data_IF_335536051829
#
_entry.id   IF_335536051829
#
_cell.length_a   1.000
_cell.length_b   1.000
_cell.length_c   1.000
_cell.angle_alpha   90.00
_cell.angle_beta   90.00
_cell.angle_gamma   90.00
#
_symmetry.space_group_name_H-M   'P 1'
#
loop_
_entity.id
_entity.type
_entity.pdbx_description
1 polymer ?
#
# COMPACT_ATOMS: atom_id res chain seq x y z
N UNK A 1 6.18 13.11 -24.93
CA UNK A 1 4.55 12.86 -24.71
C UNK A 1 5.00 12.05 -23.28
N UNK A 2 4.73 12.50 -22.12
CA UNK A 2 4.82 11.72 -20.40
C UNK A 2 3.83 10.78 -20.51
N UNK A 3 3.80 10.05 -20.10
CA UNK A 3 3.08 8.53 -19.49
C UNK A 3 2.94 8.52 -18.15
N UNK A 4 1.97 8.21 -17.13
CA UNK A 4 2.48 7.69 -16.02
C UNK A 4 1.18 6.37 -15.96
N UNK A 5 1.78 6.00 -15.23
CA UNK A 5 1.04 4.26 -14.92
C UNK A 5 0.68 4.37 -13.26
N UNK A 6 -1.02 4.30 -13.68
CA UNK A 6 -1.61 4.15 -12.51
C UNK A 6 -1.87 2.40 -11.43
N UNK A 7 -1.27 1.94 -10.84
CA UNK A 7 -1.65 1.13 -10.27
C UNK A 7 -2.67 0.85 -8.80
N UNK A 8 -3.52 -0.03 -8.63
CA UNK A 8 -4.41 0.34 -7.20
C UNK A 8 -4.28 -1.34 -6.81
N UNK A 9 -5.12 -1.14 -5.51
CA UNK A 9 -5.39 -2.71 -5.14
C UNK A 9 -4.17 -3.54 -5.07
N UNK A 10 -2.90 -3.42 -4.84
CA UNK A 10 -1.95 -4.70 -5.10
C UNK A 10 -2.39 -5.75 -3.35
N UNK A 11 -2.70 -4.68 -2.67
CA UNK A 11 -2.87 -6.00 -0.99
C UNK A 11 -1.83 -6.69 -1.13
N UNK A 12 -0.70 -6.50 -1.09
CA UNK A 12 0.39 -7.07 -0.33
C UNK A 12 0.93 -7.80 -1.45
N UNK A 13 0.33 -7.83 -2.26
CA UNK A 13 0.69 -8.95 -3.35
C UNK A 13 1.98 -8.55 -4.34
N UNK A 14 3.21 -8.98 -3.95
CA UNK A 14 4.58 -8.60 -4.69
C UNK A 14 4.55 -9.01 -5.59
N UNK A 15 4.01 -10.57 -6.38
CA UNK A 15 4.19 -10.74 -7.52
C UNK A 15 3.77 -10.31 -8.07
N UNK A 16 2.49 -9.68 -8.33
CA UNK A 16 1.29 -8.56 -9.02
C UNK A 16 2.48 -7.36 -9.53
N UNK A 17 3.04 -6.78 -8.37
CA UNK A 17 4.08 -6.04 -8.39
C UNK A 17 4.72 -6.05 -9.24
N UNK A 18 5.53 -7.45 -9.31
CA UNK A 18 6.84 -7.32 -9.91
C UNK A 18 6.67 -7.92 -11.20
N UNK A 19 5.37 -8.19 -12.05
CA UNK A 19 5.12 -8.46 -13.02
C UNK A 19 4.52 -7.06 -13.61
N UNK A 20 3.86 -5.86 -12.90
CA UNK A 20 3.75 -4.69 -13.44
C UNK A 20 5.11 -4.29 -13.89
N UNK A 21 6.10 -4.56 -12.91
CA UNK A 21 7.29 -3.47 -13.23
C UNK A 21 8.05 -3.98 -14.24
N UNK A 22 7.93 -5.25 -14.55
CA UNK A 22 8.63 -5.92 -15.93
C UNK A 22 7.85 -5.47 -17.54
N UNK A 23 6.41 -5.53 -17.32
CA UNK A 23 5.56 -5.06 -18.27
C UNK A 23 5.87 -2.85 -18.43
N UNK A 24 5.75 -2.87 -17.19
CA UNK A 24 6.74 -1.10 -17.35
C UNK A 24 8.10 -0.90 -17.98
N UNK A 25 9.00 -1.65 -17.89
CA UNK A 25 9.89 -1.99 -18.55
C UNK A 25 10.40 -2.37 -19.62
N UNK A 26 9.13 -2.72 -20.50
CA UNK A 26 9.00 -2.51 -22.08
C UNK A 26 8.31 -1.39 -22.43
N UNK A 27 7.81 -0.59 -21.69
CA UNK A 27 6.90 0.62 -22.27
C UNK A 27 7.64 1.58 -22.53
N UNK A 28 7.64 2.33 -23.78
CA UNK A 28 8.15 3.73 -23.61
C UNK A 28 7.69 4.92 -23.32
N UNK A 29 8.17 5.39 -22.61
CA UNK A 29 8.03 7.34 -22.01
C UNK A 29 6.97 6.64 -21.17
N UNK A 30 6.78 6.11 -20.08
CA UNK A 30 6.58 5.48 -18.77
C UNK A 30 7.38 6.35 -17.91
N UNK A 31 7.33 7.40 -17.29
CA UNK A 31 8.29 7.97 -16.61
C UNK A 31 7.93 8.07 -15.04
N UNK A 32 6.42 7.58 -14.57
CA UNK A 32 6.05 7.98 -13.24
C UNK A 32 4.93 6.98 -12.83
N UNK A 33 4.88 6.05 -11.85
CA UNK A 33 4.60 5.54 -11.55
C UNK A 33 3.47 5.57 -10.11
N UNK A 34 2.27 5.32 -9.87
CA UNK A 34 1.16 6.14 -8.85
C UNK A 34 0.78 4.60 -8.56
N UNK A 35 0.91 4.56 -7.58
CA UNK A 35 0.10 3.54 -6.23
C UNK A 35 -1.50 4.53 -5.36
N UNK A 36 -1.80 3.57 -6.02
CA UNK A 36 -3.06 4.46 -5.78
C UNK A 36 -4.19 4.21 -4.79
N UNK A 37 -3.65 4.10 -3.00
CA UNK A 37 -3.90 3.12 -2.30
C UNK A 37 -3.95 1.72 -2.02
N UNK A 38 -4.51 1.45 -1.00
CA UNK A 38 -4.87 -0.24 -0.90
C UNK A 38 -3.60 -1.24 -1.21
N UNK A 39 -2.35 -0.60 -0.95
CA UNK A 39 -0.75 -1.33 -0.70
C UNK A 39 -0.95 -2.43 -0.04
N UNK A 40 -2.03 -2.53 0.66
CA UNK A 40 -2.06 -3.67 1.99
C UNK A 40 -3.57 -4.24 2.25
N UNK A 41 -3.76 -5.35 2.63
CA UNK A 41 -4.76 -6.25 2.58
C UNK A 41 -4.37 -7.15 3.37
N UNK A 42 -5.61 -7.94 4.23
CA UNK A 42 -5.79 -9.24 4.95
C UNK A 42 -5.52 -10.25 4.72
N UNK A 43 -4.86 -10.60 2.83
CA UNK A 43 -5.28 -11.73 2.22
C UNK A 43 -3.93 -12.78 3.04
N UNK A 44 -2.75 -11.60 2.77
CA UNK A 44 -1.51 -12.42 2.83
C UNK A 44 -0.75 -11.88 3.78
N UNK A 45 0.93 -11.66 3.31
CA UNK A 45 1.67 -11.42 4.47
C UNK A 45 2.12 -9.74 3.75
N UNK A 46 2.04 -8.76 3.87
CA UNK A 46 2.28 -7.71 2.72
C UNK A 46 3.96 -6.39 3.27
N UNK A 47 4.76 -7.80 3.75
CA UNK A 47 5.87 -6.66 4.50
C UNK A 47 7.19 -6.80 2.82
N UNK A 48 7.03 -7.94 2.32
CA UNK A 48 7.87 -8.02 1.24
C UNK A 48 7.22 -7.12 -0.08
N UNK A 49 6.09 -6.98 -0.16
CA UNK A 49 5.37 -5.46 -0.72
C UNK A 49 6.13 -4.54 -0.38
N UNK A 50 5.85 -4.09 1.05
CA UNK A 50 6.47 -2.61 1.68
C UNK A 50 7.16 -2.53 1.24
N UNK A 51 8.47 -3.53 1.53
CA UNK A 51 10.03 -3.37 1.80
C UNK A 51 10.10 -2.84 -0.23
N UNK A 52 9.33 -3.80 -0.77
CA UNK A 52 10.11 -3.40 -2.26
C UNK A 52 9.48 -2.33 -2.79
N UNK A 53 8.31 -1.15 -2.12
CA UNK A 53 7.97 -0.17 -2.65
C UNK A 53 8.82 0.69 -1.87
N UNK A 54 9.25 0.53 -0.51
CA UNK A 54 9.99 1.46 0.21
C UNK A 54 11.68 1.66 -0.26
N UNK A 55 12.03 0.30 -0.78
CA UNK A 55 13.71 0.60 -1.29
C UNK A 55 13.65 -0.09 -2.98
N UNK A 56 13.46 0.87 -3.81
CA UNK A 56 12.87 -0.24 -5.18
C UNK A 56 14.45 -0.52 -5.31
N UNK A 57 13.93 -1.27 -6.30
CA UNK A 57 15.29 -2.27 -6.64
C UNK A 57 15.71 -1.90 -8.21
N UNK A 58 16.84 -2.02 -8.90
CA UNK A 58 17.57 -1.38 -9.84
C UNK A 58 16.35 -2.01 -11.30
N UNK A 59 16.33 -1.01 -11.80
CA UNK A 59 15.28 -1.56 -12.83
C UNK A 59 13.93 -0.60 -12.61
N UNK A 60 13.83 -0.16 -11.80
CA UNK A 60 12.22 -0.76 -10.88
C UNK A 60 12.06 1.06 -11.44
N UNK A 61 10.54 1.07 -11.66
CA UNK A 61 10.77 2.50 -11.79
C UNK A 61 9.85 2.74 -10.50
N UNK A 62 10.06 3.84 -9.54
CA UNK A 62 9.97 4.43 -8.13
C UNK A 62 8.97 4.93 -8.12
N UNK A 63 7.92 4.15 -7.28
CA UNK A 63 6.54 4.34 -7.05
C UNK A 63 6.04 5.45 -6.08
N UNK A 64 5.76 6.54 -6.29
CA UNK A 64 4.91 7.31 -5.82
C UNK A 64 3.39 6.89 -5.26
N UNK A 65 3.22 6.40 -3.93
CA UNK A 65 2.61 5.78 -3.11
C UNK A 65 1.66 6.84 -2.73
N UNK A 66 0.20 6.46 -2.49
CA UNK A 66 -0.89 7.21 -1.49
C UNK A 66 -1.60 5.76 -0.61
N UNK A 67 -1.75 6.25 0.57
CA UNK A 67 -2.61 5.39 1.15
C UNK A 67 -4.06 5.38 0.85
N UNK A 68 -4.95 4.17 1.25
CA UNK A 68 -5.97 3.74 0.89
C UNK A 68 -6.97 3.54 1.99
N UNK A 69 -8.41 3.02 2.03
CA UNK A 69 -8.80 2.62 2.90
C UNK A 69 -8.28 1.75 3.67
N UNK A 70 -7.66 0.45 3.61
CA UNK A 70 -6.98 -0.67 4.62
C UNK A 70 -5.93 0.06 5.10
N UNK A 71 -4.79 0.72 4.73
CA UNK A 71 -4.10 1.68 5.46
C UNK A 71 -4.81 2.61 6.22
N UNK A 72 -5.67 3.17 6.26
CA UNK A 72 -6.53 3.96 6.72
C UNK A 72 -7.44 3.38 8.45
N UNK A 73 -7.30 2.10 7.80
CA UNK A 73 -7.97 1.41 9.17
C UNK A 73 -6.86 1.06 10.06
N UNK A 74 -5.41 0.15 9.68
CA UNK A 74 -4.69 0.01 10.23
C UNK A 74 -3.82 1.47 10.73
N UNK A 75 -3.33 1.98 10.12
CA UNK A 75 -3.19 3.36 11.19
C UNK A 75 -4.20 3.72 12.23
N UNK A 76 -5.21 4.03 12.05
CA UNK A 76 -6.56 4.25 13.06
C UNK A 76 -6.38 3.11 14.31
N UNK A 77 -6.17 1.39 13.87
CA UNK A 77 -6.19 0.74 15.04
C UNK A 77 -4.61 0.67 15.63
N UNK A 78 -3.78 1.61 15.30
CA UNK A 78 -2.24 1.52 15.92
C UNK A 78 -2.35 2.86 16.61
N UNK A 79 -3.24 3.33 16.43
CA UNK A 79 -2.90 5.36 17.08
C UNK A 79 -2.70 6.02 16.41
N UNK A 80 -1.94 5.96 14.92
CA UNK A 80 -1.47 6.89 13.91
C UNK A 80 -2.57 7.79 13.50
N UNK A 81 -3.80 7.54 13.90
CA UNK A 81 -5.34 8.86 13.17
C UNK A 81 -5.89 9.23 14.56
N UNK A 82 -5.84 9.43 15.43
CA UNK A 82 -6.25 9.89 17.04
C UNK A 82 -6.92 8.43 17.76
N UNK A 83 -7.35 8.84 18.56
CA UNK A 83 -8.22 7.49 19.83
C UNK A 83 -9.02 6.86 18.52
N UNK A 84 -9.31 6.98 17.03
CA UNK A 84 -9.92 5.99 16.70
C UNK A 84 -9.71 4.57 16.60
N UNK A 85 -9.86 3.79 16.48
CA UNK A 85 -9.87 2.45 16.97
C UNK A 85 -10.48 1.94 15.13
N UNK A 86 -9.97 0.96 14.25
CA UNK A 86 -10.37 0.39 13.21
C UNK A 86 -12.34 -0.41 13.63
N UNK A 87 -12.95 0.80 13.76
CA UNK A 87 -14.01 0.42 14.09
C UNK A 87 -15.38 0.27 12.52
N UNK A 88 -14.64 1.09 11.72
CA UNK A 88 -15.92 0.75 10.46
C UNK A 88 -14.90 -0.87 9.46
N UNK A 89 -13.91 -1.12 9.90
CA UNK A 89 -13.46 -2.43 10.07
C UNK A 89 -13.90 -3.62 10.22
N UNK A 90 -14.09 -3.28 11.75
CA UNK A 90 -14.77 -4.22 12.72
C UNK A 90 -16.57 -4.16 12.41
N UNK A 91 -16.87 -3.46 12.13
CA UNK A 91 -18.50 -3.43 11.47
C UNK A 91 -18.80 -4.14 10.73
N UNK A 92 -17.25 -3.85 9.28
CA UNK A 92 -17.59 -4.86 8.26
C UNK A 92 -17.31 -5.66 8.19
N UNK A 93 -16.16 -6.13 8.11
CA UNK A 93 -15.48 -7.37 8.36
C UNK A 93 -15.68 -8.46 10.05
N UNK A 94 -15.90 -7.55 10.72
CA UNK A 94 -15.45 -8.29 11.93
C UNK A 94 -13.92 -8.31 13.02
N UNK A 95 -14.20 -8.96 14.15
CA UNK A 95 -12.92 -8.57 15.04
C UNK A 95 -11.44 -9.12 14.48
N UNK A 96 -11.89 -10.27 13.74
CA UNK A 96 -11.04 -11.36 13.01
C UNK A 96 -10.26 -10.81 12.19
N UNK A 97 -10.53 -9.62 10.72
CA UNK A 97 -10.40 -9.26 10.61
C UNK A 97 -9.34 -8.21 10.38
N UNK A 98 -9.55 -7.46 11.68
CA UNK A 98 -8.53 -6.68 12.53
C UNK A 98 -7.17 -6.95 12.87
N UNK A 99 -7.41 -8.72 13.46
CA UNK A 99 -5.79 -9.16 13.44
C UNK A 99 -5.42 -10.24 13.02
N UNK A 100 -5.99 -10.28 11.70
CA UNK A 100 -5.60 -10.62 9.94
C UNK A 100 -4.54 -9.70 9.81
N UNK A 101 -5.38 -7.92 9.59
CA UNK A 101 -4.48 -7.07 9.17
C UNK A 101 -3.25 -6.58 10.29
N UNK A 102 -3.47 -6.69 11.73
CA UNK A 102 -2.32 -5.84 12.10
C UNK A 102 -1.01 -7.57 12.42
N UNK A 103 -1.46 -8.58 12.13
CA UNK A 103 -0.20 -9.46 11.52
C UNK A 103 0.30 -9.51 10.29
N UNK A 104 -0.49 -9.08 9.18
CA UNK A 104 -0.07 -8.86 7.75
C UNK A 104 0.99 -7.73 7.47
N UNK A 105 0.98 -6.82 8.53
CA UNK A 105 2.12 -5.62 8.46
C UNK A 105 3.00 -5.75 9.61
N UNK A 106 4.38 -5.89 9.66
CA UNK A 106 5.40 -5.45 10.58
C UNK A 106 5.01 -4.10 10.57
N UNK A 107 5.48 -3.41 12.27
CA UNK A 107 5.13 -2.50 12.51
C UNK A 107 6.40 -1.14 12.39
N UNK A 108 7.47 -2.21 11.47
CA UNK A 108 8.66 -1.10 10.99
C UNK A 108 7.90 -0.12 10.30
N UNK A 109 6.75 -0.71 9.46
CA UNK A 109 6.17 -0.12 8.01
C UNK A 109 5.04 1.05 8.67
N UNK A 110 4.91 1.30 9.94
CA UNK A 110 4.07 2.35 10.15
C UNK A 110 4.22 3.63 9.95
N UNK A 111 5.40 3.93 10.13
CA UNK A 111 5.80 5.81 10.30
C UNK A 111 5.40 5.70 8.76
N UNK A 112 6.26 4.82 8.07
CA UNK A 112 6.35 5.32 6.43
C UNK A 112 4.45 5.48 5.64
N UNK A 113 4.02 4.29 6.26
CA UNK A 113 2.45 4.23 5.81
C UNK A 113 2.16 5.69 6.12
N UNK A 114 1.66 6.06 7.80
CA UNK A 114 1.68 7.20 7.98
C UNK A 114 1.82 8.40 7.19
N UNK A 115 3.10 8.24 6.98
CA UNK A 115 3.67 9.85 6.05
C UNK A 115 3.14 9.72 4.79
N UNK A 116 2.24 8.58 4.19
CA UNK A 116 1.76 8.85 2.73
C UNK A 116 0.48 10.39 2.59
N UNK A 117 0.39 10.37 1.48
CA UNK A 117 -0.87 11.55 1.56
C UNK A 117 -2.18 10.81 1.06
N UNK A 118 -3.14 10.70 1.61
CA UNK A 118 -4.39 10.26 1.10
C UNK A 118 -5.34 10.92 -0.60
N UNK A 119 -5.60 10.26 -1.55
CA UNK A 119 -5.61 11.16 -2.59
C UNK A 119 -6.43 12.11 -2.14
N UNK A 120 -7.23 12.54 -1.17
CA UNK A 120 -7.79 13.69 -0.70
C UNK A 120 -6.84 14.97 -0.88
N UNK A 121 -5.50 14.70 -0.39
CA UNK A 121 -4.60 15.86 -0.61
C UNK A 121 -3.75 15.86 -1.60
N UNK A 122 -4.28 15.49 -2.70
CA UNK A 122 -3.21 15.98 -4.00
C UNK A 122 -3.73 16.55 -4.90
#
# INVERSE_FOLDING_TARGET
MQRWALVSGLRGDLDLYERIQRDLSTQRGVESLFVLGDLIGPERNCDALLERLRQPKRGDLKPDCIYGWWEEQLLAERGYRGDQNAQVLRREHGDDAVDVLLKAVDERHLPWLASLLSLIHI
#
